data_IF_323012231454
#
_entry.id   IF_323012231454
#
_cell.length_a   1.000
_cell.length_b   1.000
_cell.length_c   1.000
_cell.angle_alpha   90.00
_cell.angle_beta   90.00
_cell.angle_gamma   90.00
#
_symmetry.space_group_name_H-M   'P 1'
#
loop_
_entity.id
_entity.type
_entity.pdbx_description
1 polymer ?
#
# COMPACT_ATOMS: atom_id res chain seq x y z
N UNK A 1 9.75 5.25 19.18
CA UNK A 1 8.99 4.80 19.65
C UNK A 1 7.66 5.37 20.11
N UNK A 2 6.43 4.67 19.60
CA UNK A 2 5.34 5.01 19.43
C UNK A 2 4.54 5.35 20.87
N UNK A 3 3.18 5.30 21.45
CA UNK A 3 2.35 5.87 20.43
C UNK A 3 2.16 6.50 19.58
N UNK A 4 2.29 6.91 18.09
CA UNK A 4 2.60 8.12 17.55
C UNK A 4 1.19 8.51 17.32
N UNK A 5 1.00 10.00 16.90
CA UNK A 5 0.01 10.72 16.75
C UNK A 5 0.07 11.85 15.47
N UNK A 6 -0.29 11.32 14.54
CA UNK A 6 -0.20 11.75 13.37
C UNK A 6 -1.36 12.83 12.84
N UNK A 7 -1.32 14.19 11.67
CA UNK A 7 -2.47 14.74 11.48
C UNK A 7 -1.49 15.35 9.98
N UNK A 8 -2.62 15.59 9.11
CA UNK A 8 -2.29 15.97 8.12
C UNK A 8 -3.23 16.61 7.12
N UNK A 9 -2.74 18.35 6.75
CA UNK A 9 -3.97 19.11 5.89
C UNK A 9 -3.86 18.75 4.44
N UNK A 10 -5.27 18.94 3.72
CA UNK A 10 -5.30 18.12 2.36
C UNK A 10 -4.44 17.10 1.92
N UNK A 11 -3.77 17.21 1.01
CA UNK A 11 -2.65 15.82 0.63
C UNK A 11 -1.95 15.70 1.86
N UNK A 12 -1.75 16.43 2.61
CA UNK A 12 -1.07 15.78 3.85
C UNK A 12 -1.66 15.02 4.56
N UNK A 13 -2.89 15.24 4.21
CA UNK A 13 -3.76 14.08 5.47
C UNK A 13 -3.62 12.76 4.34
N UNK A 14 -3.68 12.09 3.32
CA UNK A 14 -3.59 11.22 2.67
C UNK A 14 -1.90 10.35 2.84
N UNK A 15 -1.29 11.25 2.76
CA UNK A 15 0.46 11.12 3.83
C UNK A 15 0.33 10.66 4.94
N UNK A 16 -0.32 11.35 5.88
CA UNK A 16 -0.97 10.83 7.29
C UNK A 16 -1.56 9.46 7.40
N UNK A 17 -2.67 9.11 6.46
CA UNK A 17 -2.76 7.74 6.33
C UNK A 17 -2.05 7.08 5.87
N UNK A 18 -0.92 7.28 5.13
CA UNK A 18 0.09 6.29 4.30
C UNK A 18 1.30 6.05 5.51
N UNK A 19 1.32 6.95 5.89
CA UNK A 19 2.47 6.77 6.95
C UNK A 19 1.76 5.66 8.27
N UNK A 20 0.82 6.31 9.05
CA UNK A 20 -0.18 5.07 9.48
C UNK A 20 -0.21 4.15 9.03
N UNK A 21 -0.10 3.72 8.08
CA UNK A 21 -0.55 2.06 7.44
C UNK A 21 1.01 1.58 7.22
N UNK A 22 1.74 2.08 7.42
CA UNK A 22 3.19 1.43 7.27
C UNK A 22 3.66 1.50 8.65
N UNK A 23 3.13 2.62 9.41
CA UNK A 23 4.07 2.30 11.42
C UNK A 23 3.09 1.00 11.47
N UNK A 24 1.90 1.06 11.16
CA UNK A 24 1.29 -0.36 12.06
C UNK A 24 1.65 -1.75 11.17
N UNK A 25 2.09 -1.33 9.90
CA UNK A 25 2.83 -2.60 9.29
C UNK A 25 3.99 -3.07 9.32
N UNK A 26 4.73 -1.90 10.64
CA UNK A 26 6.39 -1.83 11.32
C UNK A 26 5.93 -2.98 13.18
N UNK A 27 4.60 -2.57 13.20
CA UNK A 27 4.17 -2.93 14.84
C UNK A 27 3.95 -1.88 15.63
N UNK A 28 4.76 -0.48 15.27
CA UNK A 28 4.29 0.78 15.34
C UNK A 28 2.89 1.01 16.08
N UNK A 29 2.64 1.56 17.45
CA UNK A 29 1.31 1.61 17.76
C UNK A 29 1.03 3.11 17.35
N UNK A 30 -0.28 3.62 16.91
CA UNK A 30 -0.23 4.63 16.10
C UNK A 30 -1.59 5.21 17.00
N UNK A 31 -1.67 5.93 17.78
CA UNK A 31 -2.41 6.57 18.47
C UNK A 31 -3.81 7.64 18.45
N UNK A 32 -3.71 8.18 17.24
CA UNK A 32 -4.28 9.02 16.77
C UNK A 32 -3.60 9.07 15.17
N UNK A 33 -5.06 9.36 14.32
CA UNK A 33 -5.29 10.41 13.08
C UNK A 33 -5.93 10.89 12.34
N UNK A 34 -5.26 12.43 12.58
CA UNK A 34 -6.30 12.91 12.20
C UNK A 34 -6.08 13.80 10.13
N UNK A 35 -7.30 13.94 10.01
CA UNK A 35 -7.71 13.98 8.68
C UNK A 35 -7.62 15.82 8.21
N UNK A 36 -7.21 16.34 8.00
CA UNK A 36 -7.29 18.09 7.92
C UNK A 36 -7.92 18.44 6.94
N UNK A 37 -9.01 18.55 6.41
CA UNK A 37 -10.22 18.73 5.11
C UNK A 37 -9.53 18.25 3.96
N UNK A 38 -9.09 16.67 3.99
CA UNK A 38 -8.49 16.20 3.39
C UNK A 38 -9.43 15.18 2.60
N UNK A 39 -9.31 15.30 0.69
CA UNK A 39 -10.21 14.53 0.33
C UNK A 39 -10.20 12.99 0.09
N UNK A 40 -10.54 12.06 0.05
CA UNK A 40 -10.31 10.59 -0.47
C UNK A 40 -10.09 10.33 -1.92
N UNK A 41 -8.83 10.18 -2.19
CA UNK A 41 -8.14 10.09 -3.73
C UNK A 41 -8.72 8.89 -4.34
N UNK A 42 -10.04 9.54 -4.76
CA UNK A 42 -11.04 8.75 -5.90
C UNK A 42 -11.50 9.69 -6.83
N UNK A 43 -10.28 9.42 -7.73
CA UNK A 43 -9.84 10.05 -9.18
C UNK A 43 -11.21 9.27 -9.98
N UNK A 44 -11.60 10.27 -10.96
CA UNK A 44 -12.05 9.28 -12.09
C UNK A 44 -11.02 9.11 -13.59
N UNK A 45 -11.05 8.68 -14.36
CA UNK A 45 -10.32 8.56 -15.61
C UNK A 45 -9.70 9.82 -16.46
N UNK A 46 -11.00 11.05 -16.25
CA UNK A 46 -10.30 12.28 -16.44
C UNK A 46 -9.66 12.99 -15.07
N UNK A 47 -9.76 12.75 -14.40
CA UNK A 47 -9.24 13.13 -12.82
C UNK A 47 -7.71 12.65 -12.98
N UNK A 48 -7.66 11.68 -13.63
CA UNK A 48 -6.71 10.81 -13.70
C UNK A 48 -5.34 11.24 -14.62
N UNK A 49 -5.98 11.93 -15.66
CA UNK A 49 -5.75 11.75 -17.06
C UNK A 49 -5.23 13.13 -17.06
N UNK A 50 -5.41 14.24 -16.07
CA UNK A 50 -5.32 15.76 -15.69
C UNK A 50 -3.77 15.35 -15.17
N UNK A 51 -3.17 14.98 -14.32
CA UNK A 51 -2.07 15.01 -13.48
C UNK A 51 -0.97 13.63 -14.68
N UNK A 52 -1.18 13.55 -15.85
CA UNK A 52 -0.23 12.71 -17.12
C UNK A 52 0.08 13.80 -17.88
N UNK A 53 1.08 13.09 -18.54
CA UNK A 53 1.60 13.32 -19.79
C UNK A 53 1.78 14.64 -19.72
N UNK A 54 2.86 14.90 -21.40
CA UNK A 54 3.64 15.88 -21.37
C UNK A 54 2.97 17.66 -20.88
N UNK A 55 1.42 17.89 -21.04
CA UNK A 55 1.10 18.96 -20.88
C UNK A 55 0.19 19.46 -19.49
N UNK A 56 0.69 18.10 -18.57
CA UNK A 56 0.20 17.91 -16.92
C UNK A 56 0.46 19.28 -16.29
N UNK A 57 1.50 19.88 -16.29
CA UNK A 57 2.43 21.68 -15.78
C UNK A 57 1.64 22.60 -16.32
N UNK A 58 1.63 22.21 -17.72
CA UNK A 58 0.63 23.64 -18.65
C UNK A 58 -0.79 23.81 -18.10
N UNK A 59 -1.56 22.37 -18.04
CA UNK A 59 -2.74 22.30 -17.65
C UNK A 59 -3.28 22.44 -15.93
N UNK A 60 -1.98 22.27 -15.35
CA UNK A 60 -2.11 22.74 -14.17
C UNK A 60 -1.82 24.63 -13.42
N UNK A 61 -1.18 24.65 -14.34
CA UNK A 61 -0.80 26.17 -14.24
C UNK A 61 -2.06 27.04 -14.96
N UNK A 62 -2.88 26.57 -16.27
CA UNK A 62 -4.25 27.21 -16.65
C UNK A 62 -5.39 27.08 -15.45
N UNK A 63 -5.10 25.46 -15.24
CA UNK A 63 -6.35 25.51 -13.81
C UNK A 63 -6.05 26.50 -12.58
N UNK A 64 -4.88 26.40 -12.24
CA UNK A 64 -4.79 28.03 -10.95
C UNK A 64 -5.38 29.29 -11.17
N UNK A 65 -4.86 29.67 -12.50
CA UNK A 65 -5.42 30.92 -13.78
C UNK A 65 -6.99 30.58 -13.39
N UNK A 66 -8.21 29.67 -13.77
CA UNK A 66 -9.26 29.35 -13.97
C UNK A 66 -9.67 29.21 -12.63
N UNK A 67 -9.61 28.72 -11.54
CA UNK A 67 -10.07 29.13 -10.43
C UNK A 67 -10.28 30.38 -9.50
N UNK A 68 -9.58 30.82 -9.48
CA UNK A 68 -8.84 31.94 -9.48
C UNK A 68 -10.00 33.51 -10.11
N UNK A 69 -10.09 33.47 -11.01
CA UNK A 69 -11.08 34.55 -11.83
C UNK A 69 -12.22 33.52 -12.43
N UNK A 70 -12.38 32.16 -11.75
CA UNK A 70 -13.85 32.27 -11.72
C UNK A 70 -14.48 32.61 -10.20
N UNK A 71 -13.81 32.38 -9.05
CA UNK A 71 -13.63 32.94 -7.93
C UNK A 71 -13.97 35.05 -8.18
N UNK A 72 -13.51 35.45 -9.15
CA UNK A 72 -13.30 36.72 -8.86
C UNK A 72 -14.54 37.25 -9.77
N UNK A 73 -15.11 36.35 -11.01
CA UNK A 73 -16.02 36.81 -11.81
C UNK A 73 -15.44 37.10 -13.53
N UNK A 74 -14.31 36.91 -13.24
CA UNK A 74 -13.18 37.39 -14.75
C UNK A 74 -13.94 36.64 -15.77
N UNK A 75 -15.31 37.04 -16.40
CA UNK A 75 -15.57 36.52 -17.80
C UNK A 75 -14.34 36.74 -18.91
N UNK A 76 -14.13 37.66 -19.12
CA UNK A 76 -13.33 38.22 -20.04
C UNK A 76 -11.37 37.43 -19.61
N UNK A 77 -11.15 37.01 -18.79
CA UNK A 77 -9.71 36.57 -18.21
C UNK A 77 -9.99 34.83 -18.75
N UNK A 78 -11.35 34.50 -18.28
CA UNK A 78 -11.67 33.22 -18.20
C UNK A 78 -11.67 32.74 -19.73
N UNK A 79 -12.08 33.37 -20.53
CA UNK A 79 -12.12 33.45 -21.89
C UNK A 79 -11.15 33.51 -22.72
N UNK A 80 -10.06 34.27 -22.09
CA UNK A 80 -8.57 34.17 -22.58
C UNK A 80 -7.85 32.76 -21.97
N UNK A 81 -7.89 32.31 -21.26
CA UNK A 81 -7.62 30.83 -20.79
C UNK A 81 -8.01 30.06 -21.40
N UNK A 82 -9.24 29.75 -22.05
CA UNK A 82 -9.89 28.83 -23.24
C UNK A 82 -9.12 28.83 -23.98
N UNK A 83 -8.93 30.36 -24.66
CA UNK A 83 -8.05 30.50 -25.89
C UNK A 83 -6.81 29.50 -25.63
N UNK A 84 -5.86 29.56 -24.74
CA UNK A 84 -4.69 29.56 -24.12
C UNK A 84 -4.64 27.76 -23.89
N UNK A 85 -5.65 26.97 -23.45
CA UNK A 85 -6.33 25.56 -23.31
C UNK A 85 -5.84 25.34 -24.53
N UNK A 86 -6.62 25.86 -25.20
CA UNK A 86 -6.66 25.01 -27.20
C UNK A 86 -5.19 24.98 -28.04
N UNK A 87 -4.86 26.07 -27.50
CA UNK A 87 -3.18 26.05 -28.24
C UNK A 87 -1.74 25.51 -26.90
N UNK A 88 -2.60 24.21 -26.31
CA UNK A 88 -1.83 24.21 -24.98
C UNK A 88 -0.56 23.08 -25.76
N UNK A 89 -1.09 22.57 -26.61
CA UNK A 89 0.29 21.49 -27.55
C UNK A 89 1.23 22.26 -28.09
N UNK A 90 1.41 23.61 -28.53
CA UNK A 90 1.96 24.30 -29.41
C UNK A 90 2.92 25.09 -28.89
N UNK A 91 2.79 25.29 -26.88
CA UNK A 91 3.65 26.53 -26.25
C UNK A 91 4.31 25.18 -25.34
N UNK A 92 5.95 25.54 -25.50
CA UNK A 92 6.60 24.84 -23.70
C UNK A 92 5.60 25.66 -22.55
N UNK A 93 6.55 25.07 -21.27
CA UNK A 93 5.86 25.91 -20.47
C UNK A 93 5.96 27.26 -20.49
N UNK A 94 7.86 27.61 -20.60
CA UNK A 94 7.73 29.12 -20.50
C UNK A 94 6.87 30.11 -21.01
N UNK A 95 6.75 29.76 -22.23
CA UNK A 95 6.10 30.28 -23.59
C UNK A 95 4.71 30.43 -22.97
N UNK A 96 3.62 29.55 -22.30
CA UNK A 96 2.86 29.48 -21.90
C UNK A 96 2.90 30.39 -20.24
N UNK A 97 3.35 30.41 -19.58
CA UNK A 97 3.82 31.51 -18.52
C UNK A 97 4.01 32.86 -19.09
N UNK A 98 4.57 33.11 -19.82
CA UNK A 98 4.89 34.33 -20.20
C UNK A 98 3.63 34.99 -21.16
N UNK A 99 3.21 33.86 -21.72
CA UNK A 99 1.64 34.76 -22.34
C UNK A 99 0.62 34.70 -21.56
N UNK A 100 0.85 33.93 -20.00
CA UNK A 100 0.26 34.41 -18.94
C UNK A 100 0.09 35.71 -18.03
N UNK A 101 1.13 35.91 -17.91
CA UNK A 101 2.15 37.46 -17.54
C UNK A 101 1.57 38.25 -18.68
N UNK A 102 1.60 38.46 -19.83
CA UNK A 102 1.09 39.32 -20.81
C UNK A 102 -0.15 39.81 -20.69
N UNK A 103 -0.81 38.68 -20.32
CA UNK A 103 -2.57 38.65 -20.83
C UNK A 103 -3.14 39.08 -19.15
N UNK A 104 -2.20 39.47 -17.96
CA UNK A 104 -2.72 39.13 -17.07
C UNK A 104 -3.64 38.24 -16.27
N UNK A 105 -3.03 37.25 -16.28
CA UNK A 105 -3.93 35.90 -15.77
C UNK A 105 -3.40 35.35 -14.40
N UNK A 106 -2.10 35.96 -13.99
CA UNK A 106 -1.80 35.44 -13.14
C UNK A 106 -2.39 35.90 -11.89
N UNK A 107 -2.55 35.68 -11.07
CA UNK A 107 -3.23 36.37 -9.24
C UNK A 107 -1.68 36.89 -8.68
N UNK A 108 -2.07 37.86 -8.30
CA UNK A 108 -0.51 38.74 -7.96
C UNK A 108 0.85 37.73 -7.06
N UNK A 109 0.12 36.94 -6.56
CA UNK A 109 1.69 36.24 -5.71
C UNK A 109 2.12 35.34 -6.88
N UNK A 110 1.58 34.49 -7.96
CA UNK A 110 2.19 34.14 -9.32
C UNK A 110 2.89 34.86 -9.92
N UNK A 111 2.09 36.41 -10.09
CA UNK A 111 2.84 37.05 -10.97
C UNK A 111 4.31 37.69 -10.37
N UNK A 112 4.29 38.07 -8.77
CA UNK A 112 5.41 38.31 -8.28
C UNK A 112 6.70 37.23 -8.44
N UNK A 113 6.13 35.63 -8.75
CA UNK A 113 6.74 34.94 -8.23
C UNK A 113 8.10 34.57 -9.44
N UNK A 114 9.38 34.42 -9.41
CA UNK A 114 10.08 34.18 -10.21
C UNK A 114 9.72 32.59 -11.32
N UNK A 115 10.17 32.72 -12.29
CA UNK A 115 9.84 31.77 -12.97
C UNK A 115 10.05 30.68 -12.63
N UNK A 116 11.57 29.63 -11.79
CA UNK A 116 12.29 29.03 -11.51
C UNK A 116 11.22 28.65 -10.11
N UNK A 117 10.66 29.47 -9.18
CA UNK A 117 9.83 28.97 -7.95
C UNK A 117 8.63 28.60 -8.58
N UNK A 118 8.24 29.12 -9.73
CA UNK A 118 6.57 29.16 -9.85
C UNK A 118 6.66 27.56 -10.79
N UNK A 119 7.28 27.14 -11.97
CA UNK A 119 7.78 25.78 -12.01
C UNK A 119 7.46 24.65 -10.74
N UNK A 120 8.72 25.01 -9.88
CA UNK A 120 8.79 23.92 -8.90
C UNK A 120 7.72 24.11 -7.93
N UNK A 121 7.15 24.75 -7.83
CA UNK A 121 5.75 24.91 -7.04
C UNK A 121 4.43 23.96 -8.02
N UNK A 122 4.69 24.58 -9.31
CA UNK A 122 3.64 23.51 -10.05
C UNK A 122 4.29 21.92 -10.11
N UNK A 123 4.87 21.97 -10.44
CA UNK A 123 5.71 20.33 -10.43
C UNK A 123 5.40 19.70 -9.37
N UNK A 124 5.72 20.18 -8.41
CA UNK A 124 4.95 19.55 -6.92
C UNK A 124 3.80 19.52 -6.89
N UNK A 125 2.82 20.48 -7.16
CA UNK A 125 1.37 20.27 -7.28
C UNK A 125 1.05 19.10 -8.19
N UNK A 126 1.53 19.19 -9.71
CA UNK A 126 1.34 18.13 -10.19
C UNK A 126 2.18 16.89 -9.82
N UNK A 127 2.96 16.78 -9.21
CA UNK A 127 3.59 15.36 -8.69
C UNK A 127 2.83 14.71 -7.63
N UNK A 128 2.09 15.67 -6.37
CA UNK A 128 1.43 15.48 -5.45
C UNK A 128 -0.17 14.54 -6.25
N UNK A 129 -0.71 15.63 -7.36
CA UNK A 129 -2.06 14.68 -7.67
C UNK A 129 -1.78 13.38 -8.44
N UNK A 130 -0.15 13.46 -9.64
CA UNK A 130 -0.40 12.01 -10.17
C UNK A 130 0.24 11.28 -8.83
N UNK A 131 0.84 11.73 -7.68
CA UNK A 131 0.26 10.66 -6.66
C UNK A 131 -0.42 10.00 -6.08
N UNK A 132 -1.79 10.78 -5.87
CA UNK A 132 -2.95 10.86 -5.57
C UNK A 132 -3.76 9.84 -6.77
N UNK A 133 -3.68 10.05 -7.85
CA UNK A 133 -4.22 9.57 -8.91
C UNK A 133 -3.55 7.80 -8.86
N UNK A 134 -2.72 7.85 -8.33
CA UNK A 134 -2.07 6.09 -8.35
C UNK A 134 -2.15 5.79 -6.95
N UNK A 135 -2.46 6.20 -5.90
CA UNK A 135 -2.82 5.91 -4.67
C UNK A 135 -4.45 4.88 -4.41
N UNK A 136 -3.77 3.99 -4.02
CA UNK A 136 -4.93 2.86 -3.22
C UNK A 136 -4.48 3.04 -1.90
N UNK A 137 -6.11 3.59 -1.49
CA UNK A 137 -6.37 3.12 0.04
C UNK A 137 -7.00 2.39 0.40
N UNK A 138 -6.53 1.71 1.22
CA UNK A 138 -7.07 0.21 2.21
C UNK A 138 -7.36 0.98 3.67
N UNK A 139 -8.17 0.23 4.04
CA UNK A 139 -8.67 0.18 5.61
C UNK A 139 -7.71 0.06 6.43
N UNK A 140 -7.99 0.64 7.04
CA UNK A 140 -7.05 0.98 8.12
C UNK A 140 -7.71 0.82 9.76
N UNK A 141 -7.42 -0.38 10.85
CA UNK A 141 -8.13 -0.96 11.93
C UNK A 141 -8.32 0.38 13.20
N UNK A 142 -7.71 1.58 12.68
CA UNK A 142 -7.71 2.60 13.92
C UNK A 142 -8.82 3.73 13.49
N UNK A 143 -9.44 4.57 14.69
CA UNK A 143 -10.47 5.72 14.00
C UNK A 143 -9.62 6.36 13.71
N UNK A 144 -10.10 7.59 12.61
CA UNK A 144 -10.08 8.50 11.67
C UNK A 144 -10.75 9.64 12.20
N UNK A 145 -10.32 10.27 12.08
CA UNK A 145 -10.65 11.78 12.41
C UNK A 145 -10.58 12.90 11.82
N UNK A 146 -11.50 12.75 10.88
CA UNK A 146 -11.39 14.26 9.70
C UNK A 146 -12.52 15.10 10.29
N UNK A 147 -11.59 16.72 10.16
CA UNK A 147 -11.68 17.54 10.12
C UNK A 147 -12.22 18.56 9.25
N UNK A 148 -13.20 18.27 9.05
CA UNK A 148 -13.45 19.41 7.51
C UNK A 148 -13.83 20.76 7.76
N UNK A 149 -13.92 21.85 6.41
CA UNK A 149 -13.93 23.21 6.67
C UNK A 149 -15.88 23.39 6.31
N UNK A 150 -16.37 23.82 6.81
CA UNK A 150 -18.03 24.05 6.71
C UNK A 150 -18.07 24.87 5.34
N UNK A 151 -17.46 25.98 4.61
CA UNK A 151 -17.55 26.19 3.86
C UNK A 151 -16.56 25.56 2.72
N UNK A 152 -17.57 25.21 1.45
CA UNK A 152 -17.41 24.52 0.53
C UNK A 152 -17.88 25.14 -1.14
N UNK A 153 -17.35 24.90 -1.90
CA UNK A 153 -17.55 24.95 -2.92
C UNK A 153 -19.03 24.26 -3.34
N UNK A 154 -19.75 24.94 -4.13
CA UNK A 154 -21.02 24.23 -3.90
C UNK A 154 -21.06 22.68 -5.12
N UNK A 155 -20.18 22.59 -5.88
CA UNK A 155 -19.66 21.27 -6.55
C UNK A 155 -19.16 20.00 -6.07
N UNK A 156 -18.21 20.74 -4.73
CA UNK A 156 -17.81 19.53 -4.11
C UNK A 156 -18.74 19.23 -2.45
N UNK A 157 -19.50 20.18 -2.45
CA UNK A 157 -20.57 19.92 -1.06
C UNK A 157 -21.73 18.57 -1.85
N UNK A 158 -21.61 18.89 -3.23
CA UNK A 158 -22.72 17.44 -3.44
C UNK A 158 -22.29 16.41 -3.63
N UNK A 159 -20.73 16.42 -3.60
CA UNK A 159 -20.04 14.50 -3.81
C UNK A 159 -20.23 14.20 -2.75
N UNK A 160 -19.76 14.45 -0.84
CA UNK A 160 -20.26 13.55 0.45
C UNK A 160 -19.69 14.93 1.13
N UNK A 161 -20.11 14.70 2.35
CA UNK A 161 -20.28 15.45 3.63
C UNK A 161 -18.77 15.21 4.25
N UNK A 162 -18.62 14.00 4.31
CA UNK A 162 -17.46 12.90 4.85
C UNK A 162 -16.09 13.40 4.02
N UNK A 163 -16.15 13.89 2.83
CA UNK A 163 -15.31 14.13 1.67
C UNK A 163 -15.01 12.82 0.93
N UNK A 164 -15.90 12.13 0.90
CA UNK A 164 -15.52 10.70 0.39
C UNK A 164 -15.10 9.71 1.44
N UNK A 165 -14.72 9.43 3.27
CA UNK A 165 -13.63 8.87 3.92
C UNK A 165 -14.69 8.03 4.26
N UNK A 166 -16.37 8.26 4.15
CA UNK A 166 -17.00 7.08 4.86
C UNK A 166 -17.40 6.35 4.09
N UNK A 167 -17.47 6.02 2.78
CA UNK A 167 -17.74 5.14 1.66
C UNK A 167 -15.85 4.16 1.44
N UNK A 168 -14.58 4.97 2.20
CA UNK A 168 -13.20 4.28 2.45
C UNK A 168 -13.05 3.62 3.19
N UNK A 169 -13.95 3.80 4.62
CA UNK A 169 -13.50 3.23 5.64
C UNK A 169 -14.69 2.34 6.57
N UNK A 170 -14.13 1.56 7.38
CA UNK A 170 -14.76 0.40 7.83
C UNK A 170 -16.12 1.20 8.53
N UNK A 171 -17.22 1.28 9.04
CA UNK A 171 -18.46 1.68 9.44
C UNK A 171 -18.06 1.77 10.60
N UNK A 172 -18.30 3.60 11.59
CA UNK A 172 -17.96 3.61 12.77
C UNK A 172 -16.30 3.63 13.08
N UNK A 173 -15.58 3.71 12.28
CA UNK A 173 -14.36 4.59 12.38
C UNK A 173 -13.81 5.51 11.98
N UNK A 174 -14.79 5.94 11.08
CA UNK A 174 -14.97 7.81 10.77
C UNK A 174 -15.42 8.47 11.56
N UNK A 175 -14.70 9.48 12.69
CA UNK A 175 -15.15 10.74 13.42
C UNK A 175 -15.12 12.20 13.00
N UNK A 176 -16.03 12.53 12.52
CA UNK A 176 -15.87 14.35 11.51
C UNK A 176 -16.43 14.98 12.59
N UNK A 177 -15.87 16.33 12.83
CA UNK A 177 -16.03 17.30 13.38
C UNK A 177 -16.07 18.29 12.45
N UNK A 178 -17.07 19.67 12.61
CA UNK A 178 -16.88 20.60 10.92
C UNK A 178 -16.09 21.72 11.87
N UNK A 179 -15.21 22.03 11.17
CA UNK A 179 -14.37 23.44 11.18
C UNK A 179 -15.01 24.92 10.60
N UNK A 180 -14.86 26.02 11.25
CA UNK A 180 -15.38 27.05 10.80
C UNK A 180 -14.14 27.43 9.29
N UNK A 181 -14.80 28.38 8.43
CA UNK A 181 -13.56 28.34 7.19
C UNK A 181 -13.92 27.68 6.24
N UNK A 182 -13.15 28.09 5.41
CA UNK A 182 -12.77 27.21 3.62
C UNK A 182 -11.80 26.29 3.96
N UNK A 183 -11.20 25.49 2.65
CA UNK A 183 -9.91 24.67 2.72
C UNK A 183 -9.02 25.58 3.74
N UNK A 184 -8.76 26.91 2.85
CA UNK A 184 -7.43 27.71 3.19
C UNK A 184 -7.53 28.76 4.66
N UNK A 185 -8.81 29.42 4.86
CA UNK A 185 -9.12 30.04 5.90
C UNK A 185 -8.89 29.32 7.39
N UNK A 186 -9.75 28.06 6.92
CA UNK A 186 -9.82 27.45 8.15
C UNK A 186 -8.04 27.01 9.00
N UNK A 187 -6.91 27.04 8.24
CA UNK A 187 -5.98 26.99 8.77
C UNK A 187 -4.91 28.24 9.73
N UNK A 188 -6.11 29.74 9.28
CA UNK A 188 -5.77 30.86 9.83
C UNK A 188 -6.55 31.88 10.79
N UNK A 189 -6.21 32.82 11.12
CA UNK A 189 -7.35 33.36 12.22
C UNK A 189 -8.54 34.16 11.31
N UNK A 190 -9.33 33.63 11.96
CA UNK A 190 -9.46 33.52 13.29
C UNK A 190 -10.06 31.78 13.59
N UNK A 191 -10.55 31.24 12.21
CA UNK A 191 -10.99 29.90 12.39
C UNK A 191 -9.64 28.86 13.05
N UNK A 192 -8.08 29.35 13.17
CA UNK A 192 -7.20 28.16 13.55
C UNK A 192 -7.36 27.88 14.69
N UNK A 193 -8.40 28.81 15.67
CA UNK A 193 -8.44 28.43 17.16
C UNK A 193 -9.65 27.16 17.08
N UNK A 194 -10.77 27.31 16.57
CA UNK A 194 -11.79 25.98 16.31
C UNK A 194 -10.89 25.04 15.92
N UNK A 195 -10.25 24.96 15.09
CA UNK A 195 -9.84 23.85 14.53
C UNK A 195 -8.73 23.28 15.51
N UNK A 196 -7.81 24.09 16.21
CA UNK A 196 -7.07 23.77 17.61
C UNK A 196 -7.60 23.34 18.74
N UNK A 197 -9.28 23.67 19.12
CA UNK A 197 -9.93 23.34 19.90
C UNK A 197 -10.41 21.75 19.42
N UNK A 198 -11.15 21.62 18.01
CA UNK A 198 -11.43 20.34 17.69
C UNK A 198 -10.10 19.20 17.98
N UNK A 199 -9.42 19.90 17.68
CA UNK A 199 -8.18 18.74 17.31
C UNK A 199 -7.85 18.09 18.80
N UNK A 200 -7.46 19.32 19.76
CA UNK A 200 -6.85 18.94 21.31
C UNK A 200 -7.94 18.15 22.03
N UNK A 201 -9.78 18.05 21.54
CA UNK A 201 -10.88 17.31 21.99
C UNK A 201 -10.37 15.93 21.58
N UNK A 202 -10.43 15.82 20.01
CA UNK A 202 -10.01 14.32 19.28
C UNK A 202 -8.80 13.63 19.81
N UNK A 203 -7.76 14.95 20.26
CA UNK A 203 -6.26 14.06 20.65
C UNK A 203 -7.12 12.96 22.10
N UNK A 204 -7.49 14.17 23.47
CA UNK A 204 -8.06 13.84 24.44
C UNK A 204 -8.16 12.07 24.61
N UNK A 205 -9.56 12.20 23.53
CA UNK A 205 -10.27 10.94 23.72
C UNK A 205 -10.01 9.64 22.59
N UNK A 206 -8.17 9.97 22.50
CA UNK A 206 -7.63 9.04 21.67
C UNK A 206 -6.97 8.16 22.15
N UNK A 207 -7.22 6.61 23.06
CA UNK A 207 -5.99 5.89 23.80
C UNK A 207 -5.15 4.99 22.25
N UNK A 208 -4.53 4.86 22.66
CA UNK A 208 -3.25 3.86 21.53
C UNK A 208 -4.26 2.37 21.33
N UNK A 209 -4.99 2.41 20.47
CA UNK A 209 -5.06 1.39 19.96
C UNK A 209 -4.16 0.02 19.93
N UNK A 210 -4.13 -0.51 20.73
CA UNK A 210 -3.11 -1.67 20.40
C UNK A 210 -3.85 -2.69 19.86
N UNK A 211 -3.89 -3.03 17.85
CA UNK A 211 -4.17 -4.25 17.27
C UNK A 211 -4.01 -4.92 17.61
N UNK A 212 -5.21 -6.18 18.17
CA UNK A 212 -4.73 -7.25 19.42
C UNK A 212 -3.77 -8.15 18.31
N UNK A 213 -2.81 -8.42 19.24
CA UNK A 213 -1.97 -9.05 19.16
C UNK A 213 -2.39 -10.58 17.89
N UNK A 214 -1.39 -10.31 16.36
CA UNK A 214 -1.68 -11.30 15.34
C UNK A 214 -1.00 -12.47 16.20
N UNK A 215 -1.50 -13.39 15.96
CA UNK A 215 -1.38 -14.99 16.36
C UNK A 215 -1.06 -15.60 14.90
N UNK A 216 0.18 -15.61 14.70
CA UNK A 216 0.42 -16.15 12.73
C UNK A 216 0.48 -17.85 12.89
N UNK A 217 0.79 -18.67 14.03
CA UNK A 217 1.18 -19.84 14.00
C UNK A 217 0.04 -20.75 14.08
N UNK A 218 -0.06 -21.40 13.25
CA UNK A 218 -0.88 -22.89 13.04
C UNK A 218 -0.89 -23.99 13.21
N UNK A 219 -1.14 -25.29 13.57
CA UNK A 219 -0.70 -26.45 13.97
C UNK A 219 -0.92 -26.86 12.77
N UNK A 220 -0.12 -27.57 11.42
CA UNK A 220 -0.61 -27.99 10.50
C UNK A 220 -1.13 -29.35 11.12
N UNK A 221 0.46 -29.91 11.30
CA UNK A 221 0.50 -31.65 11.93
C UNK A 221 1.16 -31.82 13.47
N UNK A 222 0.63 -32.46 13.92
CA UNK A 222 0.97 -32.72 15.84
C UNK A 222 2.79 -33.13 15.77
N UNK A 223 2.96 -34.44 15.04
CA UNK A 223 4.01 -34.84 15.03
C UNK A 223 4.25 -36.01 16.15
N UNK A 224 5.55 -36.16 16.09
CA UNK A 224 5.77 -37.24 17.39
C UNK A 224 7.02 -36.83 17.41
N UNK A 225 7.21 -37.10 19.37
CA UNK A 225 8.14 -36.37 20.21
C UNK A 225 9.64 -37.09 19.78
N UNK A 226 10.62 -35.78 20.16
CA UNK A 226 11.90 -36.38 19.68
C UNK A 226 11.97 -35.93 18.01
N UNK A 227 11.70 -35.46 17.54
CA UNK A 227 11.48 -34.39 16.21
C UNK A 227 11.54 -33.18 15.87
N UNK A 228 12.72 -32.63 15.73
CA UNK A 228 12.54 -31.14 15.40
C UNK A 228 11.48 -30.40 14.73
N UNK A 229 10.42 -29.54 15.24
CA UNK A 229 9.63 -29.01 14.63
C UNK A 229 9.79 -28.22 13.41
N UNK A 230 8.91 -28.27 12.09
CA UNK A 230 9.14 -27.28 10.92
C UNK A 230 8.14 -26.34 10.77
N UNK A 231 8.12 -25.20 10.78
CA UNK A 231 7.62 -24.13 10.66
C UNK A 231 7.91 -23.52 9.27
N UNK A 232 6.62 -23.33 9.03
CA UNK A 232 6.21 -23.48 7.40
C UNK A 232 6.00 -21.67 6.82
N UNK A 233 6.48 -20.95 5.90
CA UNK A 233 6.03 -19.65 5.83
C UNK A 233 5.76 -19.04 4.49
N UNK A 234 4.35 -19.09 4.17
CA UNK A 234 3.88 -19.03 2.98
C UNK A 234 4.49 -18.00 1.96
N UNK A 235 4.23 -17.81 0.89
CA UNK A 235 4.83 -16.75 -0.25
C UNK A 235 3.44 -15.62 -0.46
N UNK A 236 3.61 -14.61 -0.82
CA UNK A 236 2.89 -13.48 -1.00
C UNK A 236 1.52 -13.56 -1.27
N UNK A 237 0.40 -13.56 -0.55
CA UNK A 237 -1.11 -13.43 -0.90
C UNK A 237 -1.55 -14.74 -0.30
N UNK A 238 -0.62 -15.61 -0.34
CA UNK A 238 -1.05 -17.59 0.29
C UNK A 238 -1.15 -17.51 1.51
N UNK A 239 -1.62 -18.72 2.15
CA UNK A 239 -2.60 -18.85 3.26
C UNK A 239 -1.46 -20.31 3.36
N UNK A 240 -1.10 -20.55 4.84
CA UNK A 240 -0.52 -21.49 5.53
C UNK A 240 -0.89 -23.03 5.10
N UNK A 241 -2.85 -23.03 4.47
CA UNK A 241 -2.76 -24.38 3.64
C UNK A 241 -2.45 -25.07 2.70
N UNK A 242 -1.33 -23.84 1.88
CA UNK A 242 -0.88 -24.82 1.16
C UNK A 242 0.92 -25.66 1.63
N UNK A 243 0.79 -25.72 2.70
CA UNK A 243 1.62 -26.55 3.05
C UNK A 243 0.91 -27.83 3.62
N UNK A 244 -0.35 -28.33 3.79
CA UNK A 244 -0.83 -29.35 3.91
C UNK A 244 -0.90 -30.70 3.16
N UNK A 245 -0.42 -30.47 1.79
CA UNK A 245 0.21 -31.35 0.74
C UNK A 245 1.31 -31.75 1.86
N UNK A 246 2.43 -30.48 2.31
CA UNK A 246 3.76 -30.77 2.95
C UNK A 246 4.31 -31.71 3.68
N UNK A 247 2.67 -31.71 4.63
CA UNK A 247 2.91 -32.47 5.73
C UNK A 247 2.10 -33.83 5.44
N UNK A 248 1.09 -34.19 4.58
CA UNK A 248 0.91 -35.80 4.02
C UNK A 248 2.52 -36.02 3.87
N UNK A 249 3.30 -35.91 2.96
CA UNK A 249 4.39 -35.72 1.98
C UNK A 249 5.61 -36.16 3.09
N UNK A 250 5.98 -35.54 4.19
CA UNK A 250 6.76 -35.71 4.96
C UNK A 250 6.82 -36.78 5.88
N UNK A 251 5.09 -36.79 6.11
CA UNK A 251 4.81 -38.13 6.99
C UNK A 251 4.41 -37.39 8.38
N UNK A 252 3.86 -38.28 9.38
CA UNK A 252 2.85 -38.31 10.46
C UNK A 252 3.80 -37.77 11.69
N UNK A 253 5.38 -37.96 11.58
CA UNK A 253 6.24 -37.74 12.44
C UNK A 253 6.64 -36.62 12.71
N UNK A 254 6.65 -35.72 12.20
CA UNK A 254 7.22 -34.74 11.82
C UNK A 254 6.07 -33.62 12.49
N UNK A 255 6.78 -32.96 13.54
CA UNK A 255 5.74 -31.65 13.92
C UNK A 255 5.43 -30.31 12.69
N UNK A 256 4.81 -29.84 12.15
CA UNK A 256 4.39 -29.21 11.51
C UNK A 256 3.76 -28.01 12.18
N UNK A 257 4.53 -26.85 11.37
CA UNK A 257 3.34 -25.41 11.78
C UNK A 257 3.33 -24.69 10.76
N UNK A 258 2.38 -23.16 10.04
CA UNK A 258 2.38 -22.25 9.77
C UNK A 258 2.54 -21.27 10.26
N UNK A 259 3.13 -20.64 9.60
CA UNK A 259 3.44 -18.77 9.86
C UNK A 259 2.43 -18.44 8.91
N UNK A 260 1.34 -18.20 9.42
CA UNK A 260 0.17 -17.38 8.99
C UNK A 260 0.30 -15.99 8.48
N UNK A 261 0.78 -15.28 7.46
CA UNK A 261 1.19 -13.51 7.27
C UNK A 261 -0.07 -12.96 8.34
N UNK A 262 0.20 -11.77 8.01
CA UNK A 262 -1.00 -10.61 9.07
C UNK A 262 -1.76 -10.42 7.60
N UNK A 263 -2.81 -10.34 7.94
CA UNK A 263 -3.65 -9.13 6.79
C UNK A 263 -4.45 -10.47 5.66
N UNK A 264 -4.45 -11.59 5.55
CA UNK A 264 -5.07 -12.34 4.78
C UNK A 264 -6.80 -12.39 5.48
N UNK A 265 -6.95 -11.82 6.51
CA UNK A 265 -8.73 -11.75 6.86
C UNK A 265 -8.69 -10.43 6.34
N UNK A 266 -8.18 -9.95 5.49
CA UNK A 266 -8.63 -8.54 5.09
C UNK A 266 -8.73 -7.38 6.14
N UNK A 267 -8.77 -7.55 7.46
CA UNK A 267 -8.53 -6.83 8.25
C UNK A 267 -7.57 -5.92 8.90
N UNK A 268 -6.58 -6.80 8.95
CA UNK A 268 -5.10 -6.32 10.21
C UNK A 268 -4.45 -5.66 8.72
N UNK A 269 -4.02 -4.79 9.49
CA UNK A 269 -2.41 -4.65 8.27
C UNK A 269 -1.32 -5.34 7.79
N UNK A 270 -1.06 -5.98 6.46
CA UNK A 270 -0.15 -6.72 6.29
C UNK A 270 1.31 -6.32 6.42
N UNK A 271 2.18 -6.83 7.36
CA UNK A 271 3.40 -6.58 7.33
C UNK A 271 4.39 -5.98 6.33
N UNK A 272 4.72 -4.69 6.71
CA UNK A 272 5.46 -3.59 5.30
C UNK A 272 6.75 -4.23 5.15
N UNK A 273 7.31 -4.93 5.76
CA UNK A 273 9.00 -5.13 5.83
C UNK A 273 9.13 -6.94 6.41
N UNK A 274 10.18 -7.58 5.51
CA UNK A 274 10.25 -8.45 6.41
C UNK A 274 10.97 -8.65 7.48
N UNK A 275 11.49 -7.97 8.50
CA UNK A 275 11.94 -7.66 9.75
C UNK A 275 10.93 -7.71 10.60
N UNK A 276 9.70 -7.24 10.40
CA UNK A 276 8.74 -6.73 11.20
C UNK A 276 7.96 -8.35 11.08
N UNK A 277 7.69 -8.83 10.17
CA UNK A 277 7.48 -10.55 9.94
C UNK A 277 8.13 -11.19 10.51
N UNK A 278 9.43 -11.45 10.64
CA UNK A 278 10.03 -12.18 11.41
C UNK A 278 10.34 -12.37 12.90
N UNK A 279 10.12 -11.14 13.22
CA UNK A 279 9.69 -10.79 14.74
C UNK A 279 8.80 -11.09 15.02
N UNK A 280 6.96 -10.96 14.52
CA UNK A 280 6.20 -11.40 14.76
C UNK A 280 6.24 -13.00 15.02
N UNK A 281 6.33 -13.87 13.79
CA UNK A 281 6.96 -15.17 13.79
C UNK A 281 7.53 -15.88 15.00
N UNK A 282 8.46 -15.09 15.05
CA UNK A 282 9.90 -15.68 16.42
C UNK A 282 9.17 -15.85 17.37
N UNK A 283 8.30 -14.20 17.72
CA UNK A 283 7.71 -14.26 19.04
C UNK A 283 6.66 -15.62 19.32
N UNK A 284 5.98 -16.02 18.18
CA UNK A 284 5.09 -17.11 18.35
C UNK A 284 5.86 -18.48 18.47
N UNK A 285 6.73 -18.57 17.75
CA UNK A 285 7.54 -19.76 17.53
C UNK A 285 8.11 -20.12 18.85
N UNK A 286 8.94 -18.91 19.49
CA UNK A 286 9.13 -18.81 20.97
C UNK A 286 8.52 -19.84 21.97
N UNK A 287 7.10 -18.97 21.62
CA UNK A 287 6.07 -19.41 22.41
C UNK A 287 5.73 -20.51 22.44
N UNK A 288 5.62 -21.44 21.22
CA UNK A 288 5.34 -22.59 20.95
C UNK A 288 6.47 -23.84 20.99
N UNK A 289 7.90 -23.46 20.73
CA UNK A 289 8.84 -24.34 20.55
C UNK A 289 9.98 -23.21 21.35
N UNK A 290 10.15 -22.86 22.71
CA UNK A 290 10.99 -21.94 23.60
C UNK A 290 12.70 -22.75 22.88
N UNK A 291 13.07 -23.93 23.07
CA UNK A 291 14.51 -24.53 23.25
C UNK A 291 14.63 -25.37 21.93
N UNK A 292 15.72 -26.13 21.92
CA UNK A 292 15.67 -27.14 20.53
C UNK A 292 15.87 -26.65 19.57
N UNK A 293 16.23 -27.26 17.93
CA UNK A 293 16.61 -26.81 16.89
C UNK A 293 15.20 -26.92 16.31
N UNK A 294 15.27 -25.81 15.28
CA UNK A 294 14.10 -26.11 14.32
C UNK A 294 14.38 -25.80 13.03
N UNK A 295 13.56 -26.51 11.99
CA UNK A 295 13.51 -26.43 10.66
C UNK A 295 12.96 -25.17 10.16
N UNK A 296 13.26 -24.87 8.91
CA UNK A 296 12.60 -23.37 8.41
C UNK A 296 12.40 -23.46 6.81
N UNK A 297 10.99 -23.31 6.87
CA UNK A 297 10.76 -23.57 5.21
C UNK A 297 9.38 -22.37 5.09
N UNK A 298 10.88 -21.33 4.14
CA UNK A 298 9.88 -20.48 2.98
C UNK A 298 9.52 -20.34 1.78
N UNK A 299 8.27 -20.45 1.45
CA UNK A 299 7.68 -20.16 -0.02
C UNK A 299 7.99 -18.87 -0.38
N UNK A 300 8.31 -18.69 -1.88
CA UNK A 300 8.28 -17.23 -2.72
C UNK A 300 8.91 -16.13 -1.64
N UNK A 301 7.91 -15.32 -1.37
CA UNK A 301 8.17 -14.18 -0.83
C UNK A 301 8.92 -14.73 1.14
N UNK A 302 7.73 -15.99 1.22
CA UNK A 302 8.28 -16.58 2.30
C UNK A 302 9.88 -16.70 3.20
N UNK A 303 10.52 -17.48 1.81
CA UNK A 303 11.94 -17.40 1.78
C UNK A 303 12.64 -16.14 2.28
N UNK A 304 12.14 -15.29 1.95
CA UNK A 304 12.71 -13.80 2.97
C UNK A 304 13.01 -14.21 4.30
N UNK A 305 11.57 -14.30 4.30
CA UNK A 305 10.85 -14.21 5.95
C UNK A 305 11.86 -15.22 6.74
N UNK A 306 11.62 -16.20 6.26
CA UNK A 306 12.48 -17.38 6.64
C UNK A 306 14.06 -17.66 7.10
N UNK A 307 14.42 -16.48 5.82
CA UNK A 307 16.01 -16.37 5.92
C UNK A 307 16.47 -15.26 7.27
N UNK A 308 15.68 -14.23 7.16
CA UNK A 308 15.22 -13.20 8.40
C UNK A 308 15.31 -13.72 9.92
N UNK A 309 14.53 -14.82 9.87
CA UNK A 309 14.06 -15.56 10.65
C UNK A 309 15.66 -16.62 11.42
N UNK A 310 16.16 -17.58 10.14
CA UNK A 310 17.10 -18.02 10.40
C UNK A 310 18.51 -16.97 10.37
N UNK A 311 18.65 -16.12 10.69
CA UNK A 311 19.42 -15.11 10.85
C UNK A 311 19.40 -14.77 12.41
N UNK A 312 18.29 -14.57 12.75
CA UNK A 312 17.93 -13.47 14.37
C UNK A 312 18.34 -14.83 14.84
N UNK A 313 17.72 -16.56 14.89
CA UNK A 313 17.91 -17.98 15.38
C UNK A 313 19.33 -17.99 15.72
N UNK A 314 19.98 -17.45 14.68
CA UNK A 314 21.61 -17.51 14.70
C UNK A 314 22.14 -16.45 15.37
N UNK A 315 21.78 -15.66 15.52
CA UNK A 315 22.33 -14.36 16.46
C UNK A 315 21.88 -14.58 18.02
N UNK A 316 20.96 -15.10 17.91
CA UNK A 316 19.93 -15.34 19.33
C UNK A 316 21.44 -17.14 19.99
N UNK A 317 21.98 -17.70 18.93
CA UNK A 317 22.93 -18.71 19.96
C UNK A 317 21.41 -20.12 19.73
N UNK A 318 20.61 -19.78 19.02
CA UNK A 318 19.64 -21.04 18.37
C UNK A 318 19.87 -21.66 17.35
N UNK A 319 19.97 -22.82 17.24
CA UNK A 319 20.35 -23.85 16.13
C UNK A 319 18.69 -23.64 15.34
N UNK A 320 19.44 -23.16 13.82
CA UNK A 320 18.73 -23.90 12.72
C UNK A 320 19.03 -25.50 12.00
N UNK A 321 18.42 -26.15 12.40
CA UNK A 321 18.51 -27.77 11.83
C UNK A 321 18.83 -27.46 10.27
N UNK A 322 17.80 -26.81 9.92
CA UNK A 322 17.79 -26.92 7.97
C UNK A 322 16.43 -25.44 7.71
N UNK A 323 17.10 -24.68 6.73
CA UNK A 323 16.74 -23.48 6.07
C UNK A 323 16.23 -24.06 4.56
N UNK A 324 15.12 -24.21 4.12
CA UNK A 324 14.54 -24.62 2.79
C UNK A 324 14.05 -23.71 2.60
N UNK A 325 14.27 -23.24 1.31
CA UNK A 325 13.88 -21.91 0.40
C UNK A 325 12.91 -22.49 -0.72
N UNK A 326 11.80 -22.55 -1.11
CA UNK A 326 11.02 -22.71 -2.07
C UNK A 326 10.40 -21.88 -3.23
N UNK A 327 11.30 -21.81 -4.18
CA UNK A 327 10.89 -20.73 -5.45
C UNK A 327 10.72 -19.22 -4.73
N UNK A 328 11.86 -18.67 -4.89
CA UNK A 328 12.06 -17.53 -3.88
C UNK A 328 13.46 -17.10 -4.73
N UNK A 329 13.34 -15.57 -4.78
CA UNK A 329 14.14 -14.61 -5.72
C UNK A 329 15.05 -14.62 -4.35
N UNK A 330 16.04 -14.54 -4.84
CA UNK A 330 17.65 -13.61 -4.05
C UNK A 330 17.12 -12.55 -3.01
N UNK A 331 17.80 -12.16 -2.10
CA UNK A 331 16.85 -10.63 -1.41
C UNK A 331 17.94 -9.97 -2.47
N UNK A 332 17.65 -8.25 -1.98
CA UNK A 332 19.02 -7.22 -2.80
C UNK A 332 18.73 -7.00 -3.83
N UNK A 333 17.29 -7.10 -4.83
CA UNK A 333 16.87 -6.43 -5.13
C UNK A 333 16.86 -4.75 -5.62
N UNK A 334 16.79 -4.08 -6.76
CA UNK A 334 16.30 -2.63 -6.60
C UNK A 334 14.61 -2.70 -6.73
N UNK A 335 14.23 -2.05 -5.50
CA UNK A 335 12.67 -2.11 -5.11
C UNK A 335 11.99 -1.93 -6.67
N UNK A 336 10.96 -2.21 -6.99
CA UNK A 336 10.37 -1.55 -7.98
C UNK A 336 8.73 -0.85 -7.87
N UNK A 337 8.81 -0.22 -7.63
CA UNK A 337 7.83 1.17 -7.54
C UNK A 337 6.60 0.23 -8.08
N UNK A 338 5.73 -0.49 -7.92
CA UNK A 338 4.47 -1.19 -8.21
C UNK A 338 2.98 -0.37 -7.87
N UNK A 339 2.46 0.04 -8.89
CA UNK A 339 0.81 0.15 -8.62
C UNK A 339 0.57 -0.50 -8.53
N UNK A 340 -0.97 -0.70 -7.48
CA UNK A 340 -1.78 -1.70 -7.06
C UNK A 340 -2.36 -2.49 -7.98
N UNK A 341 -2.67 -1.70 -9.16
CA UNK A 341 -3.33 -2.39 -10.40
C UNK A 341 -1.98 -3.49 -11.02
N UNK A 342 -0.83 -2.98 -11.40
CA UNK A 342 0.12 -3.91 -11.54
C UNK A 342 1.09 -5.22 -10.25
N UNK A 343 0.88 -5.06 -9.33
CA UNK A 343 0.94 -5.56 -8.28
C UNK A 343 -0.49 -6.66 -9.08
N UNK A 344 -1.63 -6.50 -8.57
CA UNK A 344 -2.81 -7.19 -9.37
C UNK A 344 -2.49 -7.88 -10.35
N UNK A 345 -1.83 -7.64 -11.13
CA UNK A 345 -1.96 -8.18 -12.48
C UNK A 345 -0.98 -8.84 -13.16
N UNK A 346 0.40 -8.99 -12.19
CA UNK A 346 1.23 -9.98 -11.52
C UNK A 346 0.61 -11.03 -10.63
N UNK A 347 -0.29 -10.80 -9.50
CA UNK A 347 -1.17 -12.28 -8.99
C UNK A 347 -1.96 -13.19 -10.13
N UNK A 348 -2.42 -12.09 -11.09
CA UNK A 348 -3.03 -12.69 -12.26
C UNK A 348 -2.35 -13.98 -12.49
N UNK A 349 -0.96 -13.16 -12.90
CA UNK A 349 -0.10 -14.06 -13.47
C UNK A 349 0.25 -15.10 -13.02
N UNK A 350 0.38 -15.08 -11.52
CA UNK A 350 1.07 -16.43 -10.66
C UNK A 350 0.01 -17.00 -10.27
N UNK A 351 -1.66 -16.93 -10.81
CA UNK A 351 -2.39 -17.74 -10.22
C UNK A 351 -2.82 -18.73 -11.80
N UNK A 352 -2.64 -17.46 -12.47
CA UNK A 352 -3.18 -18.19 -14.34
C UNK A 352 -1.82 -19.43 -13.95
N UNK A 353 -0.50 -18.90 -13.77
CA UNK A 353 1.03 -20.28 -13.80
C UNK A 353 0.46 -21.60 -12.86
N UNK A 354 -0.38 -21.16 -11.48
CA UNK A 354 -0.30 -22.21 -10.38
C UNK A 354 -1.82 -22.91 -10.95
N UNK A 355 -2.85 -22.29 -12.00
CA UNK A 355 -3.92 -23.20 -12.33
C UNK A 355 -3.64 -23.96 -13.35
N UNK A 356 -2.67 -23.98 -14.09
CA UNK A 356 -2.17 -24.05 -15.58
C UNK A 356 -2.91 -24.06 -16.22
N UNK A 357 -3.58 -23.02 -16.53
CA UNK A 357 -5.18 -22.32 -17.22
C UNK A 357 -5.26 -20.99 -16.93
N UNK A 358 -5.69 -20.01 -18.26
CA UNK A 358 -5.76 -18.41 -17.86
C UNK A 358 -7.25 -19.00 -17.05
N UNK A 359 -7.28 -16.84 -16.12
CA UNK A 359 -8.09 -16.81 -15.43
C UNK A 359 -9.61 -16.30 -16.22
N UNK A 360 -9.12 -16.04 -17.29
CA UNK A 360 -10.28 -15.36 -18.65
C UNK A 360 -10.89 -13.60 -17.99
N UNK A 361 -9.87 -12.92 -17.33
CA UNK A 361 -9.24 -11.36 -16.73
C UNK A 361 -8.87 -10.67 -18.50
N UNK A 362 -9.82 -10.16 -18.91
CA UNK A 362 -9.00 -9.24 -19.51
C UNK A 362 -8.27 -8.09 -18.96
N UNK A 363 -6.62 -7.66 -19.36
CA UNK A 363 -5.63 -6.95 -19.01
C UNK A 363 -5.58 -5.27 -18.98
N UNK A 364 -6.79 -5.09 -19.66
CA UNK A 364 -6.92 -3.68 -20.47
C UNK A 364 -8.03 -3.08 -19.24
N UNK A 365 -9.35 -4.23 -19.36
CA UNK A 365 -10.53 -4.09 -18.86
C UNK A 365 -10.24 -3.99 -17.30
N UNK A 366 -9.26 -4.79 -16.89
CA UNK A 366 -9.06 -4.80 -15.21
C UNK A 366 -8.15 -3.93 -14.88
N UNK A 367 -7.28 -3.05 -15.98
CA UNK A 367 -6.58 -2.04 -15.43
C UNK A 367 -7.13 -0.70 -15.56
N UNK A 368 -8.27 -0.50 -16.23
CA UNK A 368 -9.28 0.48 -16.00
C UNK A 368 -10.04 0.12 -15.53
N UNK A 369 -10.89 -0.99 -14.52
CA UNK A 369 -11.48 -0.79 -13.45
C UNK A 369 -11.26 -0.42 -11.95
N UNK A 370 -12.47 0.28 -11.27
CA UNK A 370 -11.98 0.37 -10.23
C UNK A 370 -11.74 -1.06 -9.16
N UNK A 371 -12.04 -0.45 -8.43
CA UNK A 371 -11.04 -2.03 -6.91
C UNK A 371 -11.86 -2.74 -6.86
N UNK A 372 -13.39 -2.11 -6.97
CA UNK A 372 -14.93 -2.86 -6.83
C UNK A 372 -14.69 -4.09 -8.06
N UNK A 373 -14.52 -3.49 -9.17
CA UNK A 373 -14.75 -4.04 -10.21
C UNK A 373 -13.28 -5.40 -10.31
N UNK A 374 -12.25 -4.56 -10.01
CA UNK A 374 -11.11 -6.13 -10.18
C UNK A 374 -10.86 -6.40 -9.07
N UNK A 375 -11.57 -6.48 -7.66
CA UNK A 375 -11.87 -7.81 -6.85
C UNK A 375 -12.69 -8.75 -7.68
N UNK A 376 -14.02 -8.29 -7.95
CA UNK A 376 -15.02 -8.75 -8.45
C UNK A 376 -14.31 -9.78 -9.63
N UNK A 377 -13.85 -9.33 -11.10
CA UNK A 377 -13.07 -9.69 -11.78
C UNK A 377 -11.71 -10.90 -11.27
N UNK A 378 -11.46 -10.58 -10.34
CA UNK A 378 -10.21 -11.70 -9.87
C UNK A 378 -11.19 -12.84 -9.16
N UNK A 379 -12.32 -12.64 -8.44
CA UNK A 379 -13.01 -13.82 -7.85
C UNK A 379 -13.69 -14.38 -8.84
N UNK A 380 -13.81 -13.36 -9.69
CA UNK A 380 -14.97 -14.88 -11.02
C UNK A 380 -13.97 -15.68 -11.40
N UNK A 381 -12.97 -15.19 -11.99
CA UNK A 381 -11.64 -15.66 -12.72
C UNK A 381 -11.36 -17.05 -11.60
N UNK A 382 -11.16 -16.56 -10.17
CA UNK A 382 -10.53 -18.23 -9.47
C UNK A 382 -11.91 -18.99 -9.27
N UNK A 383 -12.99 -18.67 -9.30
CA UNK A 383 -14.14 -19.68 -9.20
C UNK A 383 -14.46 -20.40 -10.52
N UNK A 384 -14.20 -19.48 -11.66
CA UNK A 384 -13.91 -20.12 -13.00
C UNK A 384 -12.72 -21.33 -13.59
N UNK A 385 -11.37 -21.18 -12.37
CA UNK A 385 -10.22 -22.00 -12.60
C UNK A 385 -10.19 -23.14 -11.50
N UNK A 386 -11.27 -22.77 -10.09
CA UNK A 386 -11.40 -23.73 -9.34
C UNK A 386 -10.50 -23.75 -8.38
N UNK A 387 -9.93 -22.44 -8.20
CA UNK A 387 -9.03 -21.81 -7.10
C UNK A 387 -9.70 -21.37 -6.05
N UNK A 388 -10.84 -21.31 -6.28
CA UNK A 388 -11.73 -20.79 -4.98
C UNK A 388 -13.36 -21.31 -5.29
N UNK A 389 -14.14 -21.82 -4.26
CA UNK A 389 -15.41 -22.50 -4.52
C UNK A 389 -16.26 -21.55 -4.79
N UNK A 390 -17.08 -21.75 -5.65
CA UNK A 390 -18.19 -21.21 -5.96
C UNK A 390 -18.93 -20.10 -4.59
N UNK A 391 -18.73 -20.44 -3.64
CA UNK A 391 -19.69 -20.11 -2.56
C UNK A 391 -18.69 -19.24 -1.67
N UNK A 392 -17.34 -18.78 -1.80
CA UNK A 392 -16.58 -17.48 -1.30
C UNK A 392 -17.03 -16.07 -2.18
N UNK A 393 -16.65 -15.97 -0.89
CA UNK A 393 -17.26 -13.84 -0.94
C UNK A 393 -16.21 -13.10 -1.79
N UNK A 394 -16.67 -12.24 -2.80
CA UNK A 394 -16.14 -11.12 -3.59
C UNK A 394 -14.18 -10.47 -2.00
N UNK A 395 -15.19 -10.61 -0.98
CA UNK A 395 -14.15 -9.79 0.10
C UNK A 395 -12.98 -10.68 0.63
N UNK A 396 -13.26 -11.95 0.60
CA UNK A 396 -12.20 -13.02 0.67
C UNK A 396 -11.03 -12.59 -0.21
N UNK A 397 -10.95 -11.97 -1.10
CA UNK A 397 -10.08 -11.55 -1.46
C UNK A 397 -9.16 -10.44 -1.31
N UNK A 398 -10.14 -9.64 -0.45
CA UNK A 398 -9.06 -8.12 -0.25
C UNK A 398 -8.03 -8.56 0.46
N UNK A 399 -7.94 -9.41 1.45
CA UNK A 399 -6.64 -10.32 2.56
C UNK A 399 -5.77 -10.22 1.60
N UNK A 400 -5.87 -11.81 0.77
CA UNK A 400 -4.45 -12.27 -0.50
C UNK A 400 -4.45 -11.07 -1.05
N UNK A 401 -5.17 -10.07 -1.65
CA UNK A 401 -4.98 -8.98 -2.64
C UNK A 401 -3.61 -8.46 -2.03
N UNK A 402 -4.48 -7.61 -0.47
CA UNK A 402 -3.19 -6.52 -0.38
C UNK A 402 -2.31 -6.93 0.30
N UNK A 403 -2.20 -8.41 0.60
CA UNK A 403 -0.86 -9.04 1.35
C UNK A 403 -0.06 -9.48 0.33
N UNK A 404 0.07 -9.30 -1.09
CA UNK A 404 0.37 -9.70 -2.29
C UNK A 404 1.22 -8.39 -2.73
N UNK A 405 0.37 -7.15 -2.88
CA UNK A 405 -0.01 -6.06 -3.03
C UNK A 405 1.58 -5.66 -2.25
N UNK A 406 1.47 -5.42 -0.97
CA UNK A 406 2.21 -5.11 -0.32
C UNK A 406 3.72 -5.99 -0.26
N UNK A 407 3.72 -7.16 -0.52
CA UNK A 407 5.07 -7.95 0.09
C UNK A 407 5.76 -7.68 -1.48
N UNK A 408 4.80 -7.42 -2.82
CA UNK A 408 5.77 -6.97 -4.41
C UNK A 408 6.95 -5.76 -4.30
N UNK A 409 6.07 -4.84 -2.65
CA UNK A 409 6.70 -3.29 -2.74
C UNK A 409 7.77 -3.54 -1.39
N UNK A 410 7.96 -4.56 -1.13
CA UNK A 410 8.91 -5.03 -0.08
C UNK A 410 10.32 -4.83 -0.22
N UNK A 411 11.21 -4.10 -0.12
CA UNK A 411 12.42 -4.79 -0.16
C UNK A 411 13.49 -5.25 1.15
N UNK A 412 13.97 -6.20 0.41
CA UNK A 412 14.73 -6.67 1.52
C UNK A 412 16.13 -6.87 1.07
N UNK A 413 16.72 -6.56 2.35
CA UNK A 413 18.54 -6.60 2.16
C UNK A 413 18.85 -7.30 3.78
N UNK A 414 19.45 -8.41 3.84
CA UNK A 414 19.74 -9.06 5.39
C UNK A 414 21.10 -8.26 5.71
N UNK A 415 21.04 -7.96 6.69
CA UNK A 415 22.15 -7.08 7.63
C UNK A 415 23.48 -7.96 7.65
N UNK A 416 23.50 -9.10 7.14
CA UNK A 416 24.20 -9.99 7.62
C UNK A 416 24.03 -11.76 6.82
N UNK A 417 25.27 -11.81 6.35
CA UNK A 417 24.89 -13.46 5.82
C UNK A 417 24.36 -14.83 6.99
N UNK A 418 23.77 -15.47 6.19
CA UNK A 418 23.45 -16.69 7.11
C UNK A 418 24.64 -17.89 6.76
N UNK A 419 25.52 -18.48 7.67
CA UNK A 419 26.08 -19.60 8.21
C UNK A 419 26.13 -20.76 8.09
N UNK A 420 24.88 -20.96 7.33
CA UNK A 420 24.48 -22.23 7.68
C UNK A 420 24.44 -23.27 5.95
N UNK A 421 23.82 -24.33 5.89
CA UNK A 421 23.27 -24.42 4.47
C UNK A 421 21.82 -23.87 4.19
N UNK A 422 21.80 -23.76 3.32
CA UNK A 422 20.33 -23.04 2.54
C UNK A 422 20.10 -24.54 1.45
N UNK A 423 18.87 -25.18 1.72
CA UNK A 423 18.41 -25.80 0.31
C UNK A 423 17.30 -24.88 -0.31
N UNK A 424 17.76 -25.31 -1.45
CA UNK A 424 16.45 -24.48 -2.66
C UNK A 424 16.11 -25.15 -3.13
N UNK A 425 14.80 -24.86 -3.36
CA UNK A 425 13.72 -26.04 -4.23
C UNK A 425 13.29 -25.27 -5.29
N UNK A 426 13.96 -25.63 -6.50
CA UNK A 426 12.72 -24.56 -7.65
C UNK A 426 11.66 -25.40 -8.64
N UNK A 427 11.34 -24.34 -8.37
CA UNK A 427 9.91 -24.92 -9.52
C UNK A 427 10.50 -24.88 -11.33
N UNK A 428 9.92 -25.89 -11.92
CA UNK A 428 10.64 -26.25 -13.61
C UNK A 428 10.07 -24.82 -14.10
N UNK A 429 10.44 -23.78 -14.57
CA UNK A 429 9.93 -22.88 -15.20
C UNK A 429 10.54 -23.16 -16.39
N UNK A 430 9.84 -23.87 -17.63
CA UNK A 430 10.38 -24.18 -19.32
C UNK A 430 10.99 -22.42 -19.75
N UNK A 431 10.57 -21.22 -19.22
CA UNK A 431 11.27 -19.98 -20.13
C UNK A 431 12.23 -19.54 -19.16
N UNK A 432 12.83 -20.31 -18.04
CA UNK A 432 13.84 -19.81 -17.36
C UNK A 432 14.83 -21.29 -17.92
N UNK A 433 15.80 -20.70 -18.13
CA UNK A 433 17.34 -21.78 -18.19
C UNK A 433 17.98 -21.91 -16.74
N UNK A 434 18.35 -23.04 -16.29
CA UNK A 434 18.77 -23.64 -15.65
C UNK A 434 20.03 -22.78 -14.99
N UNK A 435 20.12 -21.91 -15.56
CA UNK A 435 21.72 -21.06 -15.23
C UNK A 435 21.09 -19.58 -14.93
N UNK A 436 19.51 -19.27 -15.61
CA UNK A 436 19.46 -17.81 -14.97
C UNK A 436 18.55 -17.85 -13.74
N UNK A 437 18.49 -19.36 -13.34
CA UNK A 437 17.49 -19.38 -12.06
C UNK A 437 18.87 -19.26 -10.79
N UNK A 438 19.59 -20.12 -11.19
CA UNK A 438 20.86 -19.91 -10.54
C UNK A 438 21.38 -19.06 -10.32
N UNK A 439 21.67 -18.18 -10.61
CA UNK A 439 22.25 -17.09 -10.67
C UNK A 439 21.89 -16.35 -9.98
N UNK A 440 20.52 -15.44 -10.08
CA UNK A 440 20.16 -15.02 -9.30
C UNK A 440 19.06 -15.66 -7.94
N UNK A 441 19.51 -16.70 -7.66
CA UNK A 441 19.34 -17.56 -5.95
C UNK A 441 20.83 -17.57 -5.65
N UNK A 442 21.88 -17.27 -6.23
CA UNK A 442 23.07 -17.79 -5.21
C UNK A 442 23.04 -16.46 -4.84
N UNK A 443 22.93 -15.43 -5.30
CA UNK A 443 22.81 -14.24 -4.07
C UNK A 443 22.48 -14.21 -2.94
N UNK A 444 21.75 -15.40 -2.11
CA UNK A 444 21.25 -15.48 -0.89
C UNK A 444 22.54 -16.51 -0.25
N UNK A 445 23.18 -17.50 -0.87
CA UNK A 445 24.30 -18.61 -0.67
C UNK A 445 25.69 -18.03 -0.61
N UNK A 446 26.12 -17.33 -1.63
CA UNK A 446 27.53 -17.29 -1.71
C UNK A 446 28.47 -16.19 -0.63
N UNK A 447 28.84 -16.30 0.12
CA UNK A 447 29.70 -16.37 1.18
C UNK A 447 30.25 -17.33 2.01
#
# INVERSE_FOLDING_TARGET
HGPYRIAGWSFGGVLAYEVAMQLLGLDEPVAFLGLIDSYVPRLTDQGKARWSGPDALKRHLLLQCRAYWNAQGGVDELARIEQLDAQIGQLDFAGLLQRCRDQGLLYAQMAAAADADLLSFIEREVGHGHALAHYSLFPLPIPVHLLSAVERPTELSRRSVSLGWEDALVPGQLRQVDVPGDHQSMMQAPHIRALGAAMTEALAGCSAVLETAHQPLLRIQGGRAGYAPVFCVPGAGDSVTGFVGLGEALGRDWPLFGLQPRGLDGEAVPHSQVEAAARCNLLALEHECPHGPVHLVGHSFGGWVALEMALRLQAAGREVASLTVIDSEAPGGAGRAYTTTAALLRLIEAMQLAAGKPLGIDREDFAAGDEVAQRQSLHAGMVGVGLLPARASVDAMAGPARTYAVALRTVYRPAQRYRGVVRLVLAEDPALDAAGNQREQGGMVEG
#
